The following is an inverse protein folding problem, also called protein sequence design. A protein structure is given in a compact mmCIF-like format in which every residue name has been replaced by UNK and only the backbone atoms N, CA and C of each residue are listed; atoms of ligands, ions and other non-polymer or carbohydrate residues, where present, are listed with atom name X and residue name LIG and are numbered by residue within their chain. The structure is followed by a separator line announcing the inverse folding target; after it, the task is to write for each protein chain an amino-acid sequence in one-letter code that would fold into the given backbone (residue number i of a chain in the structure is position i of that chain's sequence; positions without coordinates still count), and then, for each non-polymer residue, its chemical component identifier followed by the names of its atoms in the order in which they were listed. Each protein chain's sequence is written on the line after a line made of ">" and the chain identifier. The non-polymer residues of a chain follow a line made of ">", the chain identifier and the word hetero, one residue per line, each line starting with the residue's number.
data_IF_928641031397
#
_entry.id   IF_928641031397
#
_cell.length_a   1.000
_cell.length_b   1.000
_cell.length_c   1.000
_cell.angle_alpha   90.00
_cell.angle_beta   90.00
_cell.angle_gamma   90.00
#
_symmetry.space_group_name_H-M   'P 1'
#
loop_
_entity.id
_entity.type
_entity.pdbx_description
1 polymer ?
#
# COMPACT_ATOMS: atom_id res chain seq x y z
N UNK A 1 10.87 -24.75 -19.40
CA UNK A 1 11.34 -23.57 -20.19
C UNK A 1 12.72 -23.21 -19.48
N UNK A 2 13.29 -22.11 -20.04
CA UNK A 2 14.52 -21.53 -19.29
C UNK A 2 13.82 -20.80 -17.92
N UNK A 3 14.99 -21.29 -16.60
CA UNK A 3 14.09 -21.05 -15.58
C UNK A 3 14.61 -19.28 -15.59
N UNK A 4 13.62 -18.37 -15.46
CA UNK A 4 13.63 -16.92 -15.53
C UNK A 4 13.33 -16.27 -14.11
N UNK A 5 13.68 -15.32 -13.95
CA UNK A 5 12.73 -14.50 -12.66
C UNK A 5 12.22 -13.44 -13.49
N UNK A 6 11.37 -13.29 -12.53
CA UNK A 6 10.68 -12.04 -12.81
C UNK A 6 10.29 -10.93 -11.55
N UNK A 7 10.42 -10.26 -11.27
CA UNK A 7 10.03 -8.96 -10.45
C UNK A 7 8.72 -8.71 -10.27
N UNK A 8 7.77 -9.14 -9.62
CA UNK A 8 6.35 -8.28 -9.32
C UNK A 8 6.12 -7.94 -7.63
N UNK A 9 5.12 -7.08 -7.54
CA UNK A 9 4.70 -6.54 -5.99
C UNK A 9 3.86 -7.91 -5.27
N UNK A 10 3.64 -7.83 -4.43
CA UNK A 10 3.25 -8.58 -3.05
C UNK A 10 1.32 -8.99 -3.79
N UNK A 11 0.94 -7.71 -3.97
CA UNK A 11 -0.41 -8.02 -3.98
C UNK A 11 -0.64 -8.47 -5.26
N UNK A 12 -0.05 -8.11 -6.36
CA UNK A 12 -0.65 -8.62 -7.41
C UNK A 12 0.00 -10.02 -7.84
N UNK A 13 1.33 -10.41 -6.75
CA UNK A 13 1.64 -11.95 -7.01
C UNK A 13 0.17 -12.61 -6.09
N UNK A 14 -0.57 -12.35 -5.22
CA UNK A 14 -1.24 -12.94 -4.38
C UNK A 14 -2.77 -12.66 -5.19
N UNK A 15 -2.56 -11.97 -5.84
CA UNK A 15 -3.77 -11.52 -6.95
C UNK A 15 -3.99 -12.34 -8.12
N UNK A 16 -2.98 -12.45 -8.52
CA UNK A 16 -3.14 -13.45 -10.02
C UNK A 16 -2.86 -14.53 -9.76
N UNK A 17 -2.39 -15.31 -8.36
CA UNK A 17 -1.58 -16.26 -8.22
C UNK A 17 -0.59 -16.64 -8.98
N UNK A 18 -0.10 -18.39 -8.39
CA UNK A 18 0.64 -18.43 -9.04
C UNK A 18 0.54 -19.55 -10.52
N UNK A 19 0.51 -18.90 -11.09
CA UNK A 19 -0.42 -19.64 -12.72
C UNK A 19 0.69 -20.90 -13.20
N UNK A 20 2.06 -20.79 -12.59
CA UNK A 20 2.97 -21.53 -12.88
C UNK A 20 3.75 -22.05 -11.63
N UNK A 21 4.76 -22.92 -12.04
CA UNK A 21 5.45 -23.02 -10.65
C UNK A 21 6.46 -22.31 -10.36
N UNK A 22 6.09 -21.03 -10.23
CA UNK A 22 7.23 -19.82 -9.66
C UNK A 22 7.28 -19.93 -7.61
N UNK A 23 8.67 -19.67 -7.56
CA UNK A 23 8.63 -19.53 -6.42
C UNK A 23 9.35 -18.25 -5.38
N UNK A 24 8.65 -17.36 -4.78
CA UNK A 24 9.13 -16.40 -4.12
C UNK A 24 10.63 -16.79 -3.27
N UNK A 25 12.10 -15.87 -4.11
CA UNK A 25 13.17 -16.15 -4.05
C UNK A 25 13.73 -15.24 -3.23
N UNK A 26 13.24 -14.48 -3.10
CA UNK A 26 13.56 -12.87 -2.38
C UNK A 26 12.13 -11.59 -2.10
N UNK A 27 11.94 -11.57 -0.68
CA UNK A 27 11.17 -10.49 -0.27
C UNK A 27 11.66 -9.98 0.88
N UNK A 28 11.10 -8.71 1.18
CA UNK A 28 10.97 -8.44 2.50
C UNK A 28 12.38 -7.16 2.71
N UNK A 29 13.40 -7.09 1.36
CA UNK A 29 14.10 -6.37 1.81
C UNK A 29 13.45 -4.38 1.17
N UNK A 30 13.91 -3.53 2.44
CA UNK A 30 13.26 -2.26 2.90
C UNK A 30 13.19 -1.55 1.24
N UNK A 31 14.19 -2.20 0.20
CA UNK A 31 14.47 -1.34 -1.09
C UNK A 31 13.41 -1.65 -1.75
N UNK A 32 12.70 -2.65 -1.32
CA UNK A 32 11.17 -2.86 -2.44
C UNK A 32 10.21 -2.37 -1.69
N UNK A 33 10.41 -1.91 -0.36
CA UNK A 33 8.57 -1.09 0.20
C UNK A 33 8.23 -0.14 -0.90
N UNK A 34 7.08 -0.57 -1.35
CA UNK A 34 6.50 0.33 -2.29
C UNK A 34 5.27 1.24 -1.56
N UNK A 35 6.19 3.00 -0.80
CA UNK A 35 5.48 3.81 -0.08
C UNK A 35 4.31 4.25 -1.08
N UNK A 36 2.86 4.50 -0.36
CA UNK A 36 1.79 5.12 -1.02
C UNK A 36 1.76 6.51 0.24
N UNK A 37 1.54 7.83 -0.84
CA UNK A 37 1.25 9.16 -0.21
C UNK A 37 0.06 9.36 -0.70
N UNK A 38 -0.51 10.50 0.05
CA UNK A 38 -1.74 11.27 -0.01
C UNK A 38 -1.83 12.36 -0.12
N UNK A 39 -2.04 13.09 -1.30
CA UNK A 39 -1.65 14.79 -1.50
C UNK A 39 -3.04 15.40 -1.55
N UNK A 40 -3.32 16.10 -0.34
CA UNK A 40 -4.60 17.28 -0.55
C UNK A 40 -4.41 17.77 -1.53
N UNK A 41 -5.61 17.78 -2.98
CA UNK A 41 -5.35 18.74 -3.88
C UNK A 41 -5.30 20.56 -3.15
N UNK A 42 -5.11 21.33 -3.83
CA UNK A 42 -5.30 22.31 -3.17
C UNK A 42 -6.83 23.11 -3.69
N UNK A 43 -7.43 23.61 -2.55
CA UNK A 43 -8.77 24.07 -2.91
C UNK A 43 -8.63 25.63 -3.27
N UNK A 44 -7.58 26.86 -3.28
CA UNK A 44 -7.75 27.94 -3.80
C UNK A 44 -7.19 27.67 -5.35
N UNK A 45 -6.68 26.70 -5.66
CA UNK A 45 -6.75 26.49 -7.49
C UNK A 45 -7.70 25.57 -7.72
N UNK A 46 -8.64 24.51 -7.03
CA UNK A 46 -10.05 24.22 -7.40
C UNK A 46 -10.68 24.51 -6.13
N UNK A 47 -11.44 25.86 -6.68
CA UNK A 47 -12.70 26.20 -5.48
C UNK A 47 -13.60 25.01 -5.28
N UNK A 48 -14.08 23.99 -6.41
CA UNK A 48 -15.08 23.11 -6.25
C UNK A 48 -14.65 21.67 -5.54
N UNK A 49 -13.81 21.59 -5.34
CA UNK A 49 -12.93 20.54 -4.38
C UNK A 49 -13.30 20.21 -2.58
N UNK A 50 -13.88 18.85 -2.38
CA UNK A 50 -14.35 19.39 -1.13
C UNK A 50 -13.14 18.63 -0.45
N UNK A 51 -12.39 20.01 -0.23
CA UNK A 51 -11.08 19.92 0.80
C UNK A 51 -11.41 19.43 2.29
N UNK A 52 -12.62 19.69 2.78
CA UNK A 52 -12.84 19.09 4.19
C UNK A 52 -13.28 18.07 4.56
N UNK A 53 -13.59 17.52 3.03
CA UNK A 53 -13.71 15.46 3.24
C UNK A 53 -12.68 15.18 2.75
N UNK A 54 -11.68 16.02 1.82
CA UNK A 54 -10.15 15.34 2.32
C UNK A 54 -8.86 14.96 3.09
N UNK A 55 -9.60 16.28 4.19
CA UNK A 55 -8.90 16.46 5.07
C UNK A 55 -9.03 15.62 5.97
N UNK A 56 -10.40 15.28 6.08
CA UNK A 56 -11.11 13.96 7.27
C UNK A 56 -10.24 12.59 6.75
N UNK A 57 -10.02 12.51 5.61
CA UNK A 57 -9.43 11.19 4.89
C UNK A 57 -8.20 11.08 5.38
N UNK A 58 -7.59 12.08 5.03
CA UNK A 58 -5.86 12.61 5.63
C UNK A 58 -5.85 11.75 6.97
N UNK A 59 -6.73 12.63 7.80
CA UNK A 59 -6.89 12.76 9.38
C UNK A 59 -7.18 11.11 9.49
N UNK A 60 -8.19 10.39 9.20
CA UNK A 60 -8.13 8.84 9.67
C UNK A 60 -6.62 8.24 9.24
N UNK A 61 -6.29 8.53 7.89
CA UNK A 61 -5.82 7.40 7.48
C UNK A 61 -4.23 7.38 8.29
N UNK A 62 -4.20 8.95 8.54
CA UNK A 62 -2.95 9.10 9.82
C UNK A 62 -2.94 8.71 10.99
N UNK A 63 -4.39 8.44 11.70
CA UNK A 63 -4.92 7.97 12.73
C UNK A 63 -5.05 6.85 13.28
N UNK A 64 -4.25 5.88 14.65
CA UNK A 64 -4.30 5.20 15.09
C UNK A 64 -5.51 4.30 14.54
N UNK A 65 -6.31 4.24 14.37
CA UNK A 65 -7.36 3.92 13.44
C UNK A 65 -7.46 3.05 12.38
N UNK A 66 -6.76 4.24 11.56
CA UNK A 66 -6.86 4.37 10.03
C UNK A 66 -5.64 2.98 9.99
N UNK A 67 -4.59 3.55 10.52
CA UNK A 67 -3.23 2.57 10.28
C UNK A 67 -3.94 1.14 11.11
N UNK A 68 -4.79 0.76 11.85
CA UNK A 68 -4.75 -0.31 12.56
C UNK A 68 -5.85 -1.20 11.42
N UNK A 69 -6.08 -0.30 11.04
CA UNK A 69 -7.19 -0.75 9.65
C UNK A 69 -6.33 -1.42 8.39
N UNK A 70 -5.37 -1.07 7.89
CA UNK A 70 -4.38 -1.13 7.56
C UNK A 70 -3.65 -2.45 7.56
N UNK A 71 -3.37 -2.16 8.69
CA UNK A 71 -2.37 -3.20 8.95
C UNK A 71 -3.43 -4.58 9.11
N UNK A 72 -4.95 -4.74 8.91
CA UNK A 72 -5.40 -5.37 9.44
C UNK A 72 -5.72 -6.24 8.22
N UNK A 73 -5.94 -5.48 6.92
CA UNK A 73 -6.23 -5.88 5.97
C UNK A 73 -5.22 -7.36 4.95
N UNK A 74 -6.29 -8.24 4.70
CA UNK A 74 -5.50 -8.87 4.37
C UNK A 74 -6.43 -10.04 2.84
N UNK A 75 -5.51 -10.26 2.49
CA UNK A 75 -6.04 -11.11 1.75
C UNK A 75 -5.00 -12.60 1.46
N UNK A 76 -5.91 -14.08 1.10
CA UNK A 76 -5.55 -15.38 1.31
C UNK A 76 -4.77 -15.42 2.95
N UNK A 77 -5.36 -14.95 3.69
CA UNK A 77 -4.46 -15.07 5.06
C UNK A 77 -3.54 -14.27 5.32
N UNK A 78 -2.39 -13.31 4.23
CA UNK A 78 -1.84 -12.63 4.19
C UNK A 78 -1.85 -11.05 4.29
N UNK A 79 -0.94 -10.41 5.44
CA UNK A 79 -1.30 -9.17 5.53
C UNK A 79 -0.61 -8.41 4.15
N UNK A 80 -1.40 -7.58 3.34
CA UNK A 80 -0.87 -6.74 2.45
C UNK A 80 0.03 -5.64 2.17
N UNK A 81 -0.64 -4.32 3.57
CA UNK A 81 -0.38 -3.55 3.69
C UNK A 81 0.64 -3.39 5.13
N UNK A 82 1.40 -2.10 5.08
CA UNK A 82 2.45 -2.00 5.98
C UNK A 82 2.50 -0.81 6.37
N UNK A 83 1.55 -0.01 7.28
CA UNK A 83 1.24 1.25 7.95
C UNK A 83 2.60 1.67 8.62
N UNK A 84 2.77 3.36 8.04
CA UNK A 84 4.12 3.99 8.31
C UNK A 84 3.65 5.33 8.83
N UNK A 85 2.68 5.70 9.51
CA UNK A 85 2.13 6.76 9.30
C UNK A 85 2.91 7.60 9.88
N UNK A 86 3.55 6.74 11.37
CA UNK A 86 4.09 7.31 13.05
C UNK A 86 5.78 7.16 12.72
N UNK A 87 6.38 6.84 11.41
CA UNK A 87 7.49 6.74 11.38
C UNK A 87 8.63 7.36 10.19
N UNK A 88 7.68 9.40 10.74
CA UNK A 88 8.30 10.69 10.74
C UNK A 88 9.56 10.59 12.06
N UNK A 89 10.72 10.05 12.34
CA UNK A 89 11.67 10.74 12.64
C UNK A 89 12.83 11.06 11.64
#
# INVERSE_FOLDING_TARGET
>A
GMGAYVMTDRATWIAFGNKGDYDVVVEGDPKLFNQYGIILVNPEKHPGVNAEGGQAFVDWILSNEGQDAIAAYRVDGQQLFFPNAASRG
#
